data_IF_723765616201
#
_entry.id   IF_723765616201
#
_cell.length_a   1.000
_cell.length_b   1.000
_cell.length_c   1.000
_cell.angle_alpha   90.00
_cell.angle_beta   90.00
_cell.angle_gamma   90.00
#
_symmetry.space_group_name_H-M   'P 1'
#
loop_
_entity.id
_entity.type
_entity.pdbx_description
1 polymer ?
#
# COMPACT_ATOMS: atom_id res chain seq x y z
N UNK A 1 3.25 1.42 -28.83
CA UNK A 1 3.31 0.34 -27.40
C UNK A 1 4.74 0.19 -26.73
N UNK A 2 5.11 0.77 -26.16
CA UNK A 2 6.57 1.10 -25.25
C UNK A 2 6.38 0.49 -24.17
N UNK A 3 8.23 -0.18 -24.07
CA UNK A 3 8.30 -0.69 -22.82
C UNK A 3 9.27 -0.11 -21.88
N UNK A 4 8.59 0.48 -20.24
CA UNK A 4 9.71 0.94 -19.85
C UNK A 4 10.22 -0.36 -18.94
N UNK A 5 11.54 0.04 -18.22
CA UNK A 5 11.64 -0.86 -17.07
C UNK A 5 13.10 -0.51 -15.95
N UNK A 6 13.10 -0.98 -15.18
CA UNK A 6 14.29 -0.66 -14.09
C UNK A 6 15.11 -1.81 -13.87
N UNK A 7 16.15 -1.65 -14.28
CA UNK A 7 17.64 -2.75 -13.88
C UNK A 7 18.28 -2.51 -12.78
N UNK A 8 18.15 -3.33 -11.73
CA UNK A 8 19.13 -3.43 -10.63
C UNK A 8 19.94 -3.82 -9.98
N UNK A 9 21.06 -4.10 -9.51
CA UNK A 9 21.81 -4.30 -8.89
C UNK A 9 22.86 -4.31 -7.66
N UNK A 10 22.54 -4.82 -6.82
CA UNK A 10 22.93 -4.77 -5.25
C UNK A 10 23.51 -5.70 -4.49
N UNK A 11 24.72 -5.06 -3.85
CA UNK A 11 25.59 -6.46 -2.90
C UNK A 11 25.11 -5.95 -1.85
N UNK A 12 24.35 -7.14 -1.44
CA UNK A 12 23.93 -7.10 0.30
C UNK A 12 24.69 -7.80 1.36
N UNK A 13 25.12 -7.11 2.25
CA UNK A 13 25.64 -7.63 3.06
C UNK A 13 25.17 -7.73 4.70
N UNK A 14 24.92 -8.64 5.44
CA UNK A 14 24.02 -9.00 6.12
C UNK A 14 24.93 -9.37 6.93
N UNK A 15 25.13 -8.84 8.71
CA UNK A 15 25.64 -9.05 9.54
C UNK A 15 25.12 -9.61 10.84
N UNK A 16 24.75 -10.98 11.03
CA UNK A 16 24.13 -11.45 12.07
C UNK A 16 24.58 -11.36 13.39
N UNK A 17 23.85 -11.54 14.73
CA UNK A 17 24.31 -11.27 16.19
C UNK A 17 25.15 -11.95 16.15
N UNK A 18 25.88 -12.87 15.70
CA UNK A 18 27.51 -13.56 16.16
C UNK A 18 28.74 -13.64 15.14
N UNK A 19 28.80 -11.98 14.39
CA UNK A 19 29.45 -11.30 13.60
C UNK A 19 30.02 -12.14 12.27
N UNK A 20 29.16 -13.05 11.78
CA UNK A 20 29.20 -12.96 10.85
C UNK A 20 28.52 -12.63 9.38
N UNK A 21 29.62 -12.61 8.72
CA UNK A 21 29.21 -11.81 7.55
C UNK A 21 28.50 -12.62 6.09
N UNK A 22 27.11 -12.31 5.90
CA UNK A 22 26.81 -13.14 4.84
C UNK A 22 26.54 -12.11 3.66
N UNK A 23 27.40 -12.22 2.29
CA UNK A 23 26.94 -11.40 1.32
C UNK A 23 25.88 -12.31 0.30
N UNK A 24 25.42 -11.35 -0.20
CA UNK A 24 24.72 -11.68 -1.69
C UNK A 24 24.73 -10.52 -2.46
N UNK A 25 24.76 -10.76 -3.89
CA UNK A 25 24.17 -10.27 -4.69
C UNK A 25 22.79 -10.29 -5.10
N UNK A 26 21.80 -8.93 -5.54
CA UNK A 26 20.63 -9.20 -5.68
C UNK A 26 20.49 -8.19 -7.03
N UNK A 27 19.91 -9.12 -7.67
CA UNK A 27 19.83 -8.62 -9.37
C UNK A 27 18.30 -8.98 -9.39
N UNK A 28 17.76 -7.48 -9.56
CA UNK A 28 16.42 -7.28 -10.04
C UNK A 28 15.79 -6.63 -11.50
N UNK A 29 15.17 -6.99 -12.35
CA UNK A 29 14.16 -6.28 -13.50
C UNK A 29 13.04 -6.53 -13.18
N UNK A 30 12.79 -5.21 -12.98
CA UNK A 30 11.12 -4.37 -13.39
C UNK A 30 10.47 -4.02 -14.88
N UNK A 31 9.75 -4.64 -14.64
CA UNK A 31 9.54 -4.30 -16.75
C UNK A 31 7.85 -3.94 -16.96
N UNK A 32 7.41 -2.92 -17.28
CA UNK A 32 6.15 -1.54 -17.30
C UNK A 32 5.67 -1.90 -18.95
N UNK A 33 4.81 -2.52 -19.30
CA UNK A 33 4.35 -2.23 -20.58
C UNK A 33 3.23 -1.19 -20.62
N UNK A 34 3.51 0.00 -21.69
CA UNK A 34 2.78 0.98 -21.79
C UNK A 34 1.62 1.01 -22.68
N UNK A 35 0.60 0.78 -22.52
CA UNK A 35 -0.56 0.14 -23.73
C UNK A 35 -1.22 1.68 -23.88
N UNK A 36 -1.49 2.13 -24.91
CA UNK A 36 -2.92 3.34 -24.99
C UNK A 36 -3.56 3.24 -24.31
N UNK A 37 -4.60 3.91 -24.34
CA UNK A 37 -5.83 4.28 -23.93
C UNK A 37 -6.64 4.30 -24.62
N UNK A 38 -7.60 3.11 -25.00
CA UNK A 38 -8.62 3.06 -25.92
C UNK A 38 -10.05 3.16 -25.68
N UNK A 39 -10.99 4.18 -25.85
CA UNK A 39 -12.64 4.61 -25.47
C UNK A 39 -12.56 4.70 -24.06
N UNK A 40 -11.41 5.26 -23.17
CA UNK A 40 -11.32 5.46 -22.01
C UNK A 40 -11.27 4.37 -20.61
N UNK A 41 -10.56 3.09 -21.53
CA UNK A 41 -10.05 1.60 -20.83
C UNK A 41 -8.91 1.90 -21.30
N UNK A 42 -7.95 1.94 -19.69
CA UNK A 42 -6.95 0.90 -19.50
C UNK A 42 -6.51 -0.33 -19.48
N UNK A 43 -5.42 -0.68 -19.39
CA UNK A 43 -5.02 -1.95 -19.58
C UNK A 43 -3.63 -1.96 -19.13
N UNK A 44 -2.99 -2.67 -18.19
CA UNK A 44 -1.49 -2.26 -17.26
C UNK A 44 -1.38 -3.57 -17.20
N UNK A 45 0.10 -3.62 -17.55
CA UNK A 45 1.05 -5.01 -17.53
C UNK A 45 2.00 -4.30 -16.45
N UNK A 46 2.88 -4.98 -15.47
CA UNK A 46 3.92 -4.62 -15.04
C UNK A 46 4.28 -5.75 -14.02
N UNK A 47 5.83 -6.64 -14.45
CA UNK A 47 6.02 -7.65 -13.67
C UNK A 47 7.49 -7.54 -13.45
N UNK A 48 7.90 -7.90 -12.29
CA UNK A 48 8.82 -7.63 -11.65
C UNK A 48 9.94 -9.45 -11.28
N UNK A 49 11.39 -9.06 -11.57
CA UNK A 49 11.62 -10.68 -12.06
C UNK A 49 12.82 -10.07 -10.92
N UNK A 50 12.84 -11.21 -10.04
CA UNK A 50 14.62 -10.83 -9.12
C UNK A 50 14.89 -12.16 -8.64
N UNK A 51 15.95 -12.20 -8.49
CA UNK A 51 16.89 -13.35 -7.96
C UNK A 51 16.61 -13.50 -6.05
N UNK A 52 16.35 -14.96 -5.73
CA UNK A 52 15.78 -14.77 -4.20
C UNK A 52 16.89 -15.87 -3.97
N UNK A 53 17.81 -15.29 -2.65
CA UNK A 53 19.19 -15.73 -2.13
C UNK A 53 18.68 -16.85 -1.51
N UNK A 54 16.63 -17.41 -1.10
CA UNK A 54 16.53 -18.02 -0.52
C UNK A 54 15.77 -19.31 -1.18
N UNK A 55 15.08 -19.21 -2.48
CA UNK A 55 15.20 -20.11 -3.37
C UNK A 55 16.20 -21.44 -4.44
N UNK A 56 16.78 -20.19 -4.15
CA UNK A 56 18.13 -20.59 -5.13
C UNK A 56 17.95 -20.64 -6.22
N UNK A 57 17.35 -19.44 -6.79
CA UNK A 57 16.82 -19.21 -8.42
C UNK A 57 16.30 -18.11 -8.79
N UNK A 58 15.68 -17.66 -10.04
CA UNK A 58 14.76 -16.72 -10.52
C UNK A 58 13.38 -16.95 -10.18
N UNK A 59 13.11 -15.75 -8.80
CA UNK A 59 11.33 -15.24 -8.97
C UNK A 59 11.14 -14.29 -9.86
N UNK A 60 9.73 -14.38 -9.32
CA UNK A 60 9.03 -13.17 -10.16
C UNK A 60 7.71 -12.73 -9.15
N UNK A 61 7.38 -11.77 -9.38
CA UNK A 61 6.19 -11.02 -9.03
C UNK A 61 5.23 -9.50 -10.30
N UNK A 62 4.12 -10.48 -10.41
CA UNK A 62 3.07 -9.83 -11.30
C UNK A 62 3.04 -8.83 -9.83
N UNK A 63 3.18 -7.80 -10.33
CA UNK A 63 2.96 -5.84 -9.74
C UNK A 63 1.28 -5.43 -10.46
N UNK A 64 1.02 -5.59 -11.43
CA UNK A 64 -0.01 -4.74 -12.25
C UNK A 64 -0.58 -5.84 -13.39
N UNK A 65 -1.46 -6.33 -13.65
CA UNK A 65 -2.28 -6.97 -14.33
C UNK A 65 -4.00 -6.82 -14.11
N UNK A 66 -4.15 -5.58 -14.54
CA UNK A 66 -5.85 -4.73 -14.71
C UNK A 66 -6.56 -4.20 -15.85
N UNK A 67 -7.61 -4.17 -16.06
CA UNK A 67 -8.23 -3.34 -16.47
C UNK A 67 -9.28 -1.89 -16.23
N UNK A 68 -8.68 -0.89 -16.57
CA UNK A 68 -9.29 0.45 -16.16
C UNK A 68 -10.57 1.31 -17.05
N UNK A 69 -11.64 0.51 -16.67
CA UNK A 69 -12.44 1.74 -17.54
C UNK A 69 -13.19 3.18 -16.75
N UNK A 70 -13.33 4.09 -17.75
CA UNK A 70 -13.53 5.23 -16.86
C UNK A 70 -15.11 5.94 -17.37
N UNK A 71 -15.82 5.24 -16.87
CA UNK A 71 -17.19 5.90 -17.00
C UNK A 71 -17.16 7.42 -16.30
N UNK A 72 -18.18 8.19 -16.64
CA UNK A 72 -18.58 9.55 -16.36
C UNK A 72 -18.62 9.51 -14.78
N UNK A 73 -19.01 8.72 -14.51
CA UNK A 73 -18.99 9.25 -12.71
C UNK A 73 -18.95 7.84 -11.76
N UNK A 74 -18.02 7.31 -12.44
CA UNK A 74 -17.42 5.70 -12.38
C UNK A 74 -16.16 5.28 -12.61
N UNK A 75 -15.13 4.99 -12.07
CA UNK A 75 -14.08 4.57 -12.56
C UNK A 75 -13.98 3.34 -12.02
N UNK A 76 -14.06 1.93 -13.03
CA UNK A 76 -13.92 0.55 -12.43
C UNK A 76 -12.84 -0.01 -13.48
N UNK A 77 -12.38 -0.76 -11.68
CA UNK A 77 -10.93 -1.26 -12.02
C UNK A 77 -10.65 -2.75 -11.79
N UNK A 78 -10.73 -3.85 -12.54
CA UNK A 78 -10.56 -5.19 -12.17
C UNK A 78 -9.03 -5.69 -12.62
N UNK A 79 -8.65 -6.56 -11.71
CA UNK A 79 -7.64 -7.49 -12.14
C UNK A 79 -6.50 -7.13 -10.94
N UNK A 80 -5.25 -7.47 -10.91
CA UNK A 80 -3.84 -7.19 -10.00
C UNK A 80 -3.07 -5.81 -10.16
N UNK A 81 -3.74 -4.98 -9.04
CA UNK A 81 -3.59 -3.58 -8.84
C UNK A 81 -3.28 -3.12 -8.12
N UNK A 82 -2.68 -1.89 -7.68
CA UNK A 82 -2.29 -1.83 -6.46
C UNK A 82 -3.12 -0.91 -5.86
N UNK A 83 -3.18 -1.27 -4.28
CA UNK A 83 -3.88 -0.49 -3.30
C UNK A 83 -3.68 0.01 -2.10
N UNK A 84 -3.36 1.19 -2.02
CA UNK A 84 -3.23 1.44 -1.13
C UNK A 84 -3.93 2.94 -0.66
N UNK A 85 -4.54 3.19 0.68
CA UNK A 85 -5.43 4.34 1.29
C UNK A 85 -4.29 4.88 2.04
N UNK A 86 -2.95 5.08 2.04
CA UNK A 86 -2.01 5.32 2.75
C UNK A 86 -1.69 7.23 2.24
N UNK A 87 -1.17 7.87 3.24
CA UNK A 87 -0.98 8.94 2.48
C UNK A 87 1.03 9.16 2.51
N UNK A 88 1.55 8.38 1.96
CA UNK A 88 3.23 9.11 2.40
C UNK A 88 3.99 8.08 3.24
N UNK A 89 3.09 7.86 4.59
CA UNK A 89 3.40 7.28 5.55
C UNK A 89 4.30 6.49 5.34
N UNK A 90 5.73 5.75 6.07
CA UNK A 90 6.24 4.40 6.03
C UNK A 90 5.14 3.03 6.32
N UNK A 91 4.20 3.45 7.27
CA UNK A 91 3.09 2.51 8.18
C UNK A 91 1.89 3.52 8.34
N UNK A 92 0.89 2.75 7.61
CA UNK A 92 -0.39 3.52 8.00
C UNK A 92 -1.15 2.69 8.43
N UNK A 93 -1.49 2.82 9.67
CA UNK A 93 -2.75 1.94 10.60
C UNK A 93 -4.38 1.62 9.88
N UNK A 94 -4.19 2.53 9.22
CA UNK A 94 -5.95 2.85 8.44
C UNK A 94 -5.61 2.12 6.50
N UNK A 95 -4.72 1.63 6.66
CA UNK A 95 -4.76 1.67 5.26
C UNK A 95 -5.23 0.30 4.92
N UNK A 96 -5.87 0.10 3.61
CA UNK A 96 -6.37 -1.05 3.02
C UNK A 96 -5.70 -2.33 2.98
N UNK A 97 -4.37 -2.08 2.80
CA UNK A 97 -3.19 -3.45 3.04
C UNK A 97 -2.18 -2.96 4.26
N UNK A 98 -2.22 -3.68 5.33
CA UNK A 98 -1.00 -2.63 5.83
C UNK A 98 0.40 -3.61 5.78
N UNK A 99 1.32 -2.52 5.99
CA UNK A 99 2.82 -2.60 5.41
C UNK A 99 3.19 -2.20 4.68
N UNK A 100 1.98 -1.40 3.05
CA UNK A 100 2.16 -1.48 1.86
C UNK A 100 3.47 -0.42 1.65
N UNK A 101 4.28 0.64 2.95
CA UNK A 101 5.20 1.52 2.40
C UNK A 101 6.17 1.49 3.33
N UNK A 102 6.72 0.17 4.25
CA UNK A 102 7.24 0.78 5.39
C UNK A 102 8.67 0.66 5.15
N UNK A 103 9.32 -0.34 3.69
CA UNK A 103 10.68 -1.37 3.59
C UNK A 103 11.33 -1.11 2.42
N UNK A 104 11.01 -0.04 1.52
CA UNK A 104 11.69 -0.52 0.38
C UNK A 104 11.44 -1.36 -0.54
N UNK A 105 10.67 -2.87 0.19
CA UNK A 105 10.45 -3.95 -0.23
C UNK A 105 9.25 -3.39 -1.02
N UNK A 106 8.72 -3.08 -1.97
CA UNK A 106 7.50 -3.04 -2.85
C UNK A 106 7.18 -4.46 -2.20
N UNK A 107 6.45 -4.64 -1.15
CA UNK A 107 5.88 -5.85 -0.59
C UNK A 107 4.59 -6.45 -1.52
N UNK A 108 4.49 -7.55 -2.01
CA UNK A 108 3.52 -8.21 -2.87
C UNK A 108 2.13 -7.57 -2.24
N UNK A 109 2.04 -7.66 -1.17
CA UNK A 109 0.90 -7.23 -0.43
C UNK A 109 -0.09 -6.13 -0.50
N UNK A 110 1.17 -5.48 -1.51
CA UNK A 110 0.19 -3.89 -2.03
C UNK A 110 -0.77 -4.14 -3.22
N UNK A 111 -0.05 -5.43 -4.09
CA UNK A 111 -0.54 -5.46 -5.10
C UNK A 111 -1.63 -6.63 -4.89
N UNK A 112 -3.07 -6.25 -5.35
CA UNK A 112 -4.03 -7.08 -4.83
C UNK A 112 -4.94 -7.95 -6.24
N UNK A 113 -5.20 -8.81 -6.32
CA UNK A 113 -6.35 -9.11 -7.07
C UNK A 113 -7.76 -8.74 -6.92
N UNK A 114 -8.15 -8.09 -6.88
CA UNK A 114 -9.10 -7.05 -6.72
C UNK A 114 -10.25 -6.16 -7.97
N UNK A 115 -11.45 -5.94 -7.35
CA UNK A 115 -12.25 -5.23 -8.14
C UNK A 115 -12.35 -3.70 -7.53
N UNK A 116 -11.92 -2.57 -7.85
CA UNK A 116 -12.06 -1.34 -7.32
C UNK A 116 -13.24 -0.13 -8.49
N UNK A 117 -14.16 -0.07 -7.11
CA UNK A 117 -15.09 0.93 -7.61
C UNK A 117 -15.02 2.65 -7.27
N UNK A 118 -14.76 3.30 -8.16
CA UNK A 118 -13.94 4.96 -7.59
C UNK A 118 -15.15 5.80 -8.29
N UNK A 119 -15.83 6.31 -7.39
CA UNK A 119 -16.60 7.14 -7.31
C UNK A 119 -16.46 8.58 -7.53
N UNK A 120 -15.96 9.31 -8.28
CA UNK A 120 -15.51 11.35 -8.32
C UNK A 120 -16.79 11.94 -7.59
N UNK A 121 -17.12 12.41 -6.81
CA UNK A 121 -17.65 13.54 -6.41
C UNK A 121 -18.06 14.58 -7.10
N UNK A 122 -16.64 15.18 -7.33
CA UNK A 122 -16.47 16.14 -7.69
C UNK A 122 -14.85 16.25 -7.77
N UNK A 123 -14.16 18.12 -7.94
CA UNK A 123 -13.12 17.59 -8.03
C UNK A 123 -11.99 17.58 -6.78
N UNK A 124 -12.80 17.45 -5.46
CA UNK A 124 -12.02 17.18 -4.29
C UNK A 124 -12.58 16.50 -3.50
N UNK A 125 -13.65 15.56 -3.51
CA UNK A 125 -14.09 14.51 -2.92
C UNK A 125 -14.62 13.16 -3.75
N UNK A 126 -14.13 12.12 -3.50
CA UNK A 126 -14.14 10.77 -4.01
C UNK A 126 -15.22 9.72 -2.98
N UNK A 127 -15.31 8.81 -3.65
CA UNK A 127 -15.78 7.37 -2.49
C UNK A 127 -15.09 6.45 -3.38
N UNK A 128 -14.47 5.56 -2.73
CA UNK A 128 -14.32 3.91 -3.73
C UNK A 128 -14.81 2.73 -2.50
N UNK A 129 -15.25 1.91 -3.47
CA UNK A 129 -15.27 0.90 -2.86
C UNK A 129 -14.38 -0.45 -3.35
N UNK A 130 -13.80 -0.83 -2.57
CA UNK A 130 -12.76 -2.54 -2.82
C UNK A 130 -13.05 -3.51 -2.18
N UNK A 131 -13.08 -4.69 -3.92
CA UNK A 131 -13.45 -6.39 -2.70
C UNK A 131 -11.53 -6.68 -3.36
N UNK A 132 -11.10 -7.70 -2.70
CA UNK A 132 -10.06 -8.13 -3.13
C UNK A 132 -10.00 -9.52 -2.58
N UNK A 133 -9.27 -10.35 -3.67
CA UNK A 133 -9.56 -11.81 -3.15
C UNK A 133 -8.14 -12.19 -2.65
N UNK A 134 -7.67 -12.15 -1.61
CA UNK A 134 -6.55 -12.99 -1.10
C UNK A 134 -6.15 -14.46 -1.55
N UNK A 135 -4.70 -15.05 -1.99
CA UNK A 135 -4.52 -15.87 -2.65
C UNK A 135 -4.46 -17.24 -1.24
N UNK A 136 -4.76 -16.67 0.00
CA UNK A 136 -4.45 -17.33 0.96
C UNK A 136 -5.95 -17.99 1.87
N UNK A 137 -6.94 -16.84 1.15
CA UNK A 137 -8.33 -17.11 1.95
C UNK A 137 -9.83 -17.09 0.97
N UNK A 138 -10.83 -18.47 1.64
CA UNK A 138 -11.99 -18.44 0.03
C UNK A 138 -12.75 -16.94 0.31
N UNK A 139 -12.14 -16.82 1.88
CA UNK A 139 -13.07 -15.17 1.82
C UNK A 139 -12.65 -14.14 1.08
N UNK A 140 -13.74 -12.93 1.02
CA UNK A 140 -13.31 -11.77 0.23
C UNK A 140 -12.90 -10.44 1.60
N UNK A 141 -11.75 -9.80 1.18
CA UNK A 141 -11.74 -8.74 1.84
C UNK A 141 -11.91 -7.53 1.05
N UNK A 142 -12.67 -6.45 2.07
CA UNK A 142 -13.24 -5.49 1.14
C UNK A 142 -13.49 -4.24 2.09
N UNK A 143 -13.31 -3.09 1.94
CA UNK A 143 -13.45 -1.53 2.42
C UNK A 143 -14.21 -1.27 1.55
N UNK A 144 -14.66 0.32 2.44
CA UNK A 144 -15.15 2.12 1.80
C UNK A 144 -13.76 2.70 2.28
N UNK A 145 -14.11 3.37 1.34
CA UNK A 145 -13.47 5.20 1.36
C UNK A 145 -14.02 6.41 0.96
N UNK A 146 -14.37 7.04 2.01
CA UNK A 146 -14.86 8.24 1.60
C UNK A 146 -13.56 9.14 2.01
N UNK A 147 -13.08 10.08 0.32
CA UNK A 147 -12.35 11.18 0.46
C UNK A 147 -12.16 12.52 0.53
N UNK A 148 -12.05 13.61 1.00
CA UNK A 148 -12.77 15.24 0.97
C UNK A 148 -11.47 15.82 1.24
N UNK A 149 -10.61 17.05 0.15
CA UNK A 149 -10.01 18.25 0.49
C UNK A 149 -10.71 19.33 1.38
N UNK A 150 -10.48 19.59 2.37
CA UNK A 150 -11.17 20.76 2.85
C UNK A 150 -9.93 21.79 3.40
N UNK A 151 -10.17 23.09 2.70
CA UNK A 151 -8.60 24.14 3.28
C UNK A 151 -7.61 23.68 2.70
N UNK A 152 -7.24 23.01 2.11
CA UNK A 152 -6.33 22.42 1.48
C UNK A 152 -5.47 21.03 2.65
N UNK A 153 -5.91 20.56 3.21
CA UNK A 153 -5.81 19.25 3.79
C UNK A 153 -7.12 18.29 3.53
N UNK A 154 -6.40 17.17 3.38
CA UNK A 154 -7.00 15.76 2.37
C UNK A 154 -7.37 15.00 3.71
N UNK A 155 -8.41 14.77 3.40
CA UNK A 155 -8.91 13.81 5.06
C UNK A 155 -9.61 12.40 4.26
N UNK A 156 -9.77 11.68 4.92
CA UNK A 156 -10.12 9.91 4.76
C UNK A 156 -10.56 9.83 5.95
N UNK A 157 -11.90 8.79 5.36
CA UNK A 157 -12.67 8.15 6.45
C UNK A 157 -12.61 6.89 5.89
N UNK A 158 -12.05 5.52 6.42
CA UNK A 158 -11.57 4.13 5.47
C UNK A 158 -12.36 2.99 6.27
N UNK A 159 -12.86 2.36 6.21
CA UNK A 159 -13.54 1.00 6.47
C UNK A 159 -13.29 -0.41 6.30
N UNK A 160 -11.97 -1.40 6.51
CA UNK A 160 -11.81 -1.97 5.95
C UNK A 160 -12.33 -3.68 6.80
N UNK A 161 -12.50 -4.77 5.97
CA UNK A 161 -12.95 -5.92 6.70
C UNK A 161 -11.78 -7.01 5.99
N UNK A 162 -11.00 -7.64 6.82
CA UNK A 162 -10.17 -8.10 6.31
C UNK A 162 -10.46 -9.95 6.88
N UNK A 163 -10.70 -11.02 6.31
CA UNK A 163 -10.86 -12.29 6.61
C UNK A 163 -9.14 -12.96 7.56
N UNK A 164 -9.41 -13.48 8.70
CA UNK A 164 -8.49 -14.19 9.33
C UNK A 164 -8.43 -15.38 8.76
N UNK A 165 -7.05 -16.05 8.85
CA UNK A 165 -7.21 -17.26 9.04
C UNK A 165 -5.55 -17.59 9.52
N UNK A 166 -5.92 -18.21 10.84
CA UNK A 166 -4.92 -18.78 11.90
C UNK A 166 -3.94 -19.85 11.01
N UNK A 167 -3.02 -20.19 11.47
CA UNK A 167 -1.95 -20.87 11.17
C UNK A 167 -2.23 -22.32 10.86
N UNK A 168 -2.89 -22.91 11.39
CA UNK A 168 -3.84 -24.33 11.55
C UNK A 168 -5.00 -23.83 10.02
N UNK A 169 -4.95 -23.28 9.28
CA UNK A 169 -6.09 -23.07 8.17
C UNK A 169 -7.49 -22.74 8.70
N UNK A 170 -7.71 -22.33 9.79
CA UNK A 170 -9.37 -22.16 10.70
C UNK A 170 -9.35 -20.74 10.47
N UNK A 171 -11.08 -20.33 10.17
CA UNK A 171 -11.01 -19.00 9.82
C UNK A 171 -11.74 -18.62 11.44
N UNK A 172 -10.69 -17.38 11.11
CA UNK A 172 -10.89 -16.92 12.97
C UNK A 172 -11.88 -15.36 12.48
N UNK A 173 -12.36 -14.88 14.10
CA UNK A 173 -13.65 -13.52 13.21
C UNK A 173 -13.07 -12.16 12.65
N UNK A 174 -13.11 -11.94 11.27
CA UNK A 174 -12.91 -11.25 10.43
C UNK A 174 -12.38 -9.82 11.21
N UNK A 175 -10.86 -9.29 11.04
CA UNK A 175 -10.48 -8.43 11.60
C UNK A 175 -11.50 -6.82 10.87
N UNK A 176 -11.96 -6.01 11.58
CA UNK A 176 -12.75 -5.09 10.97
C UNK A 176 -11.87 -3.36 11.49
N UNK A 177 -11.58 -2.93 10.84
CA UNK A 177 -10.68 -1.65 11.38
C UNK A 177 -11.53 -0.49 10.16
N UNK A 178 -12.03 0.60 11.21
CA UNK A 178 -12.74 2.11 10.85
C UNK A 178 -11.06 3.10 11.20
N UNK A 179 -11.19 3.91 10.53
CA UNK A 179 -10.04 4.98 10.53
C UNK A 179 -10.02 6.29 9.84
N UNK A 180 -9.81 7.47 10.49
CA UNK A 180 -9.68 8.19 10.28
C UNK A 180 -8.14 8.47 9.96
N UNK A 181 -8.00 9.54 8.29
CA UNK A 181 -6.95 10.24 8.17
C UNK A 181 -6.92 11.68 7.93
N UNK A 182 -5.87 12.28 8.31
CA UNK A 182 -5.84 13.98 7.59
C UNK A 182 -4.24 14.25 7.54
N UNK A 183 -4.12 14.86 6.11
CA UNK A 183 -3.02 15.26 5.70
C UNK A 183 -3.21 16.83 4.83
N UNK A 184 -2.38 17.35 5.58
CA UNK A 184 -2.04 19.11 4.56
C UNK A 184 -0.60 19.76 4.80
N UNK A 185 -0.39 20.43 4.74
CA UNK A 185 1.08 21.60 4.23
C UNK A 185 0.40 22.83 5.72
N UNK A 186 1.60 22.93 6.99
CA UNK A 186 1.89 23.94 7.64
C UNK A 186 3.00 24.51 7.08
N UNK A 187 3.10 25.66 5.84
CA UNK A 187 3.80 26.33 5.34
C UNK A 187 4.98 25.52 4.46
N UNK A 188 6.07 25.07 5.39
CA UNK A 188 7.11 24.52 4.41
C UNK A 188 7.28 22.74 5.07
N UNK A 189 6.47 22.57 6.50
CA UNK A 189 6.40 21.64 6.63
C UNK A 189 5.04 20.86 6.41
N UNK A 190 4.94 19.65 5.86
CA UNK A 190 3.98 18.69 5.75
C UNK A 190 3.19 17.93 7.07
N UNK A 191 2.42 18.00 7.30
CA UNK A 191 1.91 17.22 8.44
C UNK A 191 0.83 16.19 8.25
N UNK A 192 0.77 15.09 9.08
CA UNK A 192 0.14 13.79 8.58
C UNK A 192 -0.76 13.02 9.67
N UNK A 193 -1.38 12.15 9.58
CA UNK A 193 -1.77 11.51 11.01
C UNK A 193 -3.41 10.10 10.71
N UNK A 194 -2.83 9.48 11.74
CA UNK A 194 -4.55 8.63 11.32
C UNK A 194 -4.47 8.55 12.37
N UNK A 195 -5.63 8.27 12.93
CA UNK A 195 -6.57 7.32 14.10
C UNK A 195 -7.19 5.98 13.30
N UNK A 196 -6.63 5.02 13.90
CA UNK A 196 -7.95 3.35 13.75
C UNK A 196 -8.43 3.15 14.84
N UNK A 197 -9.22 2.12 15.01
CA UNK A 197 -9.94 1.48 15.81
C UNK A 197 -10.30 0.22 15.25
N UNK A 198 -9.28 -0.69 15.67
CA UNK A 198 -9.62 -2.37 15.16
C UNK A 198 -10.57 -3.05 16.09
N UNK A 199 -11.33 -3.74 15.61
CA UNK A 199 -12.22 -4.64 16.24
C UNK A 199 -12.66 -5.80 15.76
N UNK A 200 -13.50 -7.10 16.77
CA UNK A 200 -13.63 -8.17 15.72
C UNK A 200 -14.77 -8.80 16.22
N UNK A 201 -15.27 -9.27 15.70
CA UNK A 201 -17.04 -9.38 16.03
C UNK A 201 -16.92 -10.13 17.39
N UNK A 202 -16.16 -10.13 18.44
CA UNK A 202 -16.26 -10.23 19.82
C UNK A 202 -15.73 -9.44 20.95
N UNK A 203 -15.98 -7.99 20.23
CA UNK A 203 -16.24 -6.68 21.73
C UNK A 203 -14.60 -6.38 22.15
N UNK A 204 -13.67 -7.10 21.71
CA UNK A 204 -12.41 -6.28 22.27
C UNK A 204 -11.53 -5.80 20.91
N UNK A 205 -11.93 -4.38 21.13
CA UNK A 205 -10.99 -3.86 19.98
C UNK A 205 -10.03 -2.65 20.47
N UNK A 206 -9.02 -2.24 19.33
CA UNK A 206 -7.82 -2.15 19.78
C UNK A 206 -7.75 -0.57 19.13
N UNK A 207 -7.06 0.37 19.90
CA UNK A 207 -6.88 1.84 19.02
C UNK A 207 -5.92 1.72 18.60
N UNK A 208 -5.18 2.39 17.57
CA UNK A 208 -4.08 2.72 16.95
C UNK A 208 -3.83 4.16 16.28
N UNK A 209 -2.75 4.92 15.90
CA UNK A 209 -2.45 5.93 15.99
C UNK A 209 -1.50 6.65 15.59
N UNK A 210 -1.08 7.19 14.24
CA UNK A 210 0.10 7.87 13.57
C UNK A 210 0.02 9.25 13.50
N UNK A 211 0.93 10.26 14.01
CA UNK A 211 1.61 11.22 13.91
C UNK A 211 2.66 11.41 13.16
N UNK A 212 2.76 12.19 11.76
CA UNK A 212 4.17 12.13 11.83
C UNK A 212 3.91 13.44 10.70
N UNK A 213 5.60 14.06 10.16
CA UNK A 213 5.71 15.16 9.49
C UNK A 213 7.33 15.32 8.58
N UNK A 214 7.15 15.78 7.38
CA UNK A 214 8.15 15.52 6.59
C UNK A 214 8.82 17.43 6.49
N UNK A 215 9.41 17.72 5.60
CA UNK A 215 10.51 18.48 5.16
C UNK A 215 11.64 18.21 4.26
N UNK A 216 11.19 19.17 3.28
CA UNK A 216 12.32 18.39 1.85
C UNK A 216 12.57 19.81 1.53
N UNK A 217 14.12 20.33 1.39
CA UNK A 217 14.55 21.33 0.51
C UNK A 217 15.13 21.33 -0.17
N UNK A 218 14.83 21.74 -1.46
CA UNK A 218 15.46 21.76 -2.63
C UNK A 218 16.83 22.76 -2.95
N UNK A 219 18.07 22.17 -3.16
CA UNK A 219 19.46 22.88 -3.57
C UNK A 219 19.29 23.53 -5.46
N UNK A 220 20.10 24.81 -5.47
CA UNK A 220 19.53 25.59 -6.99
C UNK A 220 20.15 24.35 -7.60
N UNK A 221 21.30 23.71 -7.36
CA UNK A 221 22.13 22.31 -7.92
C UNK A 221 21.01 21.04 -8.19
N UNK A 222 19.70 20.84 -7.87
CA UNK A 222 19.25 19.82 -8.37
C UNK A 222 18.46 18.70 -7.26
N UNK A 223 19.54 18.87 -6.27
CA UNK A 223 19.78 17.89 -4.85
C UNK A 223 18.57 18.51 -4.15
N UNK A 224 18.20 17.36 -3.19
CA UNK A 224 16.67 17.48 -2.36
C UNK A 224 17.41 17.32 -0.94
N UNK A 225 16.89 17.49 -0.22
CA UNK A 225 16.78 17.01 1.13
C UNK A 225 15.66 16.60 1.58
N UNK A 226 15.74 15.52 2.29
CA UNK A 226 14.33 15.40 3.11
C UNK A 226 14.47 14.73 3.98
N UNK A 227 13.77 15.01 5.30
CA UNK A 227 13.24 14.98 6.31
C UNK A 227 12.31 14.37 6.85
N UNK A 228 11.76 13.26 7.58
CA UNK A 228 10.38 12.65 7.95
C UNK A 228 10.85 11.67 9.45
N UNK A 229 9.66 12.23 9.99
CA UNK A 229 9.57 11.70 11.25
C UNK A 229 8.16 11.22 11.49
N UNK A 230 7.96 10.10 11.97
CA UNK A 230 6.82 9.22 12.22
C UNK A 230 6.56 8.80 14.02
N UNK A 231 6.18 9.07 14.85
CA UNK A 231 5.05 7.81 15.70
C UNK A 231 4.02 7.26 15.39
N UNK A 232 4.29 5.72 15.71
CA UNK A 232 2.93 4.87 15.24
C UNK A 232 3.24 4.10 17.16
N UNK A 233 1.59 4.23 17.39
CA UNK A 233 1.32 3.30 18.59
C UNK A 233 -0.09 2.02 18.14
N UNK A 234 0.74 0.52 18.02
CA UNK A 234 -0.26 -0.24 17.72
C UNK A 234 0.08 -1.35 18.44
N UNK A 235 -0.95 -2.03 18.80
CA UNK A 235 -0.97 -3.16 19.82
C UNK A 235 0.01 -4.31 19.27
N UNK A 236 0.65 -4.94 19.67
CA UNK A 236 1.82 -6.12 19.52
C UNK A 236 1.38 -6.59 18.16
N UNK A 237 -0.09 -7.40 18.38
CA UNK A 237 -0.94 -8.44 17.71
C UNK A 237 -1.02 -7.82 16.14
N UNK A 238 -1.17 -6.66 16.44
CA UNK A 238 -1.22 -6.13 14.74
C UNK A 238 -0.40 -5.33 14.63
N UNK A 239 0.77 -5.44 15.16
CA UNK A 239 1.88 -4.98 14.79
C UNK A 239 2.29 -5.73 14.24
N UNK A 240 2.41 -7.31 13.93
CA UNK A 240 3.08 -8.19 13.66
C UNK A 240 2.39 -9.00 12.49
N UNK A 241 1.07 -8.09 12.03
CA UNK A 241 0.31 -8.20 10.67
C UNK A 241 0.61 -7.46 9.98
N UNK A 242 1.31 -6.30 10.23
CA UNK A 242 1.92 -5.09 9.43
C UNK A 242 4.20 -4.92 9.22
N UNK A 243 4.65 -6.08 10.10
CA UNK A 243 5.89 -6.06 9.55
C UNK A 243 6.19 -7.91 9.61
#
# INVERSE_FOLDING_TARGET
MDIGGELAASLINIIDNEGNISTYLQESLDLELFLPTINNTQAKFEIYLFNSPISGGFDYLIKKLYLKHKFEKLHLTLGRQPISWSFGSMLNPVDFTLGAMAMDEETGAKYQDAIEAYIPLNWNSSVSLVAAFPEASQDIKWGLRGRTMIEGYDLTLNYAREPEIDFMGTIIPASQRIGFTAKGDLGPLGVYGALGYYFKDNDNGDLAYLIGGDYSYFFEAGNKIYFQLEYLYMKKANLSSVL
#
